data_IF_439768208234
#
_entry.id   IF_439768208234
#
_cell.length_a   1.000
_cell.length_b   1.000
_cell.length_c   1.000
_cell.angle_alpha   90.00
_cell.angle_beta   90.00
_cell.angle_gamma   90.00
#
_symmetry.space_group_name_H-M   'P 1'
#
loop_
_entity.id
_entity.type
_entity.pdbx_description
1 polymer ?
#
# COMPACT_ATOMS: atom_id res chain seq x y z
N UNK A 1 12.86 1.85 8.31
CA UNK A 1 12.30 3.01 9.25
C UNK A 1 10.90 3.06 9.51
N UNK A 2 10.19 2.83 10.21
CA UNK A 2 8.34 3.35 10.17
C UNK A 2 7.95 4.60 11.25
N UNK A 3 7.41 5.42 10.78
CA UNK A 3 6.49 6.40 11.53
C UNK A 3 7.57 7.32 12.88
N UNK A 4 7.10 8.47 12.77
CA UNK A 4 6.71 9.18 13.61
C UNK A 4 6.36 10.45 12.76
N UNK A 5 5.70 11.33 12.41
CA UNK A 5 4.77 12.14 11.99
C UNK A 5 3.40 11.70 11.73
N UNK A 6 2.52 12.09 12.29
CA UNK A 6 1.26 11.69 12.38
C UNK A 6 0.76 12.46 13.30
N UNK A 7 0.54 14.19 13.11
CA UNK A 7 -0.45 15.26 13.79
C UNK A 7 -1.42 14.01 14.27
N UNK A 8 -1.99 14.86 15.42
CA UNK A 8 -3.28 14.52 16.13
C UNK A 8 -4.69 15.03 15.03
N UNK A 9 -4.16 15.69 13.94
CA UNK A 9 -5.01 16.17 12.83
C UNK A 9 -5.35 14.28 11.77
N UNK A 10 -4.20 13.80 11.68
CA UNK A 10 -4.10 12.85 10.61
C UNK A 10 -4.84 11.74 10.98
N UNK A 11 -4.58 11.04 12.69
CA UNK A 11 -5.84 10.18 13.03
C UNK A 11 -6.95 10.28 13.03
N UNK A 12 -7.60 11.63 12.76
CA UNK A 12 -9.03 12.06 13.01
C UNK A 12 -9.42 11.97 11.80
N UNK A 13 -8.56 12.28 10.53
CA UNK A 13 -8.80 12.31 9.67
C UNK A 13 -8.83 10.65 8.68
N UNK A 14 -8.29 9.88 9.03
CA UNK A 14 -8.18 8.70 8.78
C UNK A 14 -9.47 7.58 9.29
N UNK A 15 -10.05 7.97 10.90
CA UNK A 15 -11.67 7.79 11.16
C UNK A 15 -12.20 8.20 10.76
N UNK A 16 -12.47 9.39 10.41
CA UNK A 16 -13.41 10.11 9.30
C UNK A 16 -13.75 9.24 7.42
N UNK A 17 -12.53 9.13 7.28
CA UNK A 17 -12.37 8.18 6.20
C UNK A 17 -12.91 6.57 6.21
N UNK A 18 -12.73 6.06 7.54
CA UNK A 18 -13.25 5.17 7.43
C UNK A 18 -14.85 5.25 8.02
N UNK A 19 -15.24 6.15 8.49
CA UNK A 19 -16.92 5.87 8.94
C UNK A 19 -17.73 6.46 7.44
N UNK A 20 -17.24 6.93 6.24
CA UNK A 20 -17.29 7.95 4.97
C UNK A 20 -17.49 6.34 4.37
N UNK A 21 -16.48 5.11 4.26
CA UNK A 21 -16.31 4.10 3.49
C UNK A 21 -17.34 2.99 4.25
N UNK A 22 -17.48 2.80 5.12
CA UNK A 22 -17.94 2.23 6.44
C UNK A 22 -19.91 2.45 5.79
N UNK A 23 -20.00 3.75 5.64
CA UNK A 23 -21.74 3.98 5.54
C UNK A 23 -22.00 3.83 4.03
N UNK A 24 -20.85 2.87 3.22
CA UNK A 24 -21.39 2.86 1.53
C UNK A 24 -22.20 1.56 1.47
N UNK A 25 -23.21 1.73 0.93
CA UNK A 25 -24.01 0.28 0.22
C UNK A 25 -23.06 -0.67 -0.49
N UNK A 26 -23.13 -1.62 -0.34
CA UNK A 26 -22.52 -2.95 -1.29
C UNK A 26 -21.04 -2.85 -0.95
N UNK A 27 -20.00 -2.23 0.05
CA UNK A 27 -19.05 -2.53 0.60
C UNK A 27 -17.87 -3.88 1.02
N UNK A 28 -19.49 -4.51 0.71
CA UNK A 28 -18.89 -6.35 0.15
C UNK A 28 -17.93 -6.54 -0.66
N UNK A 29 -18.41 -6.15 -1.83
CA UNK A 29 -18.85 -6.00 -2.86
C UNK A 29 -17.32 -5.47 -3.74
N UNK A 30 -17.17 -4.53 -3.11
CA UNK A 30 -15.83 -3.66 -3.52
C UNK A 30 -14.41 -3.54 -2.76
N UNK A 31 -13.96 -4.62 -3.04
CA UNK A 31 -12.25 -5.19 -2.83
C UNK A 31 -11.27 -3.41 -2.19
N UNK A 32 -11.72 -2.46 -3.24
CA UNK A 32 -10.44 -1.23 -3.09
C UNK A 32 -11.36 -0.45 -1.97
N UNK A 33 -12.43 -0.56 -1.68
CA UNK A 33 -12.80 0.30 -0.58
C UNK A 33 -12.57 -0.56 0.76
N UNK A 34 -12.56 -2.23 1.04
CA UNK A 34 -11.73 -2.81 1.53
C UNK A 34 -10.06 -2.74 2.27
N UNK A 35 -9.64 -2.76 1.16
CA UNK A 35 -8.43 -1.53 1.06
C UNK A 35 -7.94 -0.59 1.58
N UNK A 36 -9.13 0.45 1.31
CA UNK A 36 -8.67 1.48 1.91
C UNK A 36 -8.88 1.65 3.73
N UNK A 37 -9.85 0.95 3.84
CA UNK A 37 -10.53 1.05 5.33
C UNK A 37 -9.56 0.05 5.79
N UNK A 38 -8.58 -1.45 5.28
CA UNK A 38 -7.67 -1.84 5.89
C UNK A 38 -6.03 -0.45 5.96
N UNK A 39 -6.19 -0.06 5.28
CA UNK A 39 -4.45 1.04 5.31
C UNK A 39 -5.06 2.06 6.18
N UNK A 40 -6.16 2.67 6.55
CA UNK A 40 -6.69 3.42 7.57
C UNK A 40 -6.41 3.17 8.78
N UNK A 41 -7.42 1.78 9.09
CA UNK A 41 -6.60 0.63 10.27
C UNK A 41 -4.83 0.82 10.98
N UNK A 42 -4.58 0.00 9.54
CA UNK A 42 -2.92 0.15 9.53
C UNK A 42 -2.27 1.43 9.85
N UNK A 43 -2.58 2.19 9.76
CA UNK A 43 -2.04 3.89 9.50
C UNK A 43 -2.39 4.34 11.04
N UNK A 44 -3.30 4.05 11.79
CA UNK A 44 -3.91 3.86 13.18
C UNK A 44 -3.56 3.30 14.01
N UNK A 45 -2.37 2.92 13.68
CA UNK A 45 -1.65 0.92 14.45
C UNK A 45 -2.90 0.10 14.88
N UNK A 46 -4.32 -0.17 13.93
CA UNK A 46 -5.10 -1.16 14.42
C UNK A 46 -4.64 -2.17 13.24
N UNK A 47 -3.51 -3.11 13.90
CA UNK A 47 -3.26 -4.22 12.65
C UNK A 47 -3.87 -5.28 12.70
N UNK A 48 -5.06 -5.42 14.06
CA UNK A 48 -6.18 -6.48 13.78
C UNK A 48 -7.15 -6.45 12.88
N UNK A 49 -7.75 -4.73 12.85
CA UNK A 49 -8.78 -4.37 11.94
C UNK A 49 -8.19 -4.31 10.27
N UNK A 50 -7.11 -3.87 10.10
CA UNK A 50 -6.38 -4.11 8.86
C UNK A 50 -6.29 -5.45 8.31
N UNK A 51 -5.78 -6.27 9.04
CA UNK A 51 -5.95 -7.53 8.68
C UNK A 51 -7.40 -7.95 8.48
N UNK A 52 -7.89 -7.79 9.10
CA UNK A 52 -9.73 -8.52 8.92
C UNK A 52 -10.16 -7.72 7.52
N UNK A 53 -9.73 -6.50 7.04
CA UNK A 53 -10.64 -6.05 5.89
C UNK A 53 -9.57 -5.94 5.34
N UNK A 54 -7.99 -6.43 5.14
CA UNK A 54 -7.30 -6.41 3.98
C UNK A 54 -7.45 -7.79 3.77
N UNK A 55 -7.90 -8.94 4.59
CA UNK A 55 -7.83 -10.31 4.55
C UNK A 55 -9.32 -10.41 2.98
N UNK A 56 -10.46 -9.70 4.06
CA UNK A 56 -11.45 -10.10 2.71
C UNK A 56 -11.33 -9.05 1.55
N UNK A 57 -10.70 -8.35 1.31
CA UNK A 57 -10.18 -7.39 -0.08
C UNK A 57 -9.09 -8.22 -0.60
N UNK A 58 -8.77 -9.02 -0.32
CA UNK A 58 -7.84 -10.15 -0.99
C UNK A 58 -8.52 -11.21 -1.13
N UNK A 59 -9.33 -11.42 -0.79
CA UNK A 59 -10.79 -12.88 -1.42
C UNK A 59 -11.10 -12.26 -2.37
N UNK A 60 -11.77 -10.93 -2.45
CA UNK A 60 -12.35 -10.71 -3.55
C UNK A 60 -11.35 -10.45 -4.66
N UNK A 61 -10.29 -10.00 -4.49
CA UNK A 61 -8.98 -9.73 -5.61
C UNK A 61 -7.88 -10.14 -4.85
N UNK A 62 -7.82 -11.57 -5.28
CA UNK A 62 -6.34 -12.45 -5.23
C UNK A 62 -4.82 -11.85 -5.58
N UNK A 63 -5.18 -10.94 -6.84
CA UNK A 63 -3.80 -10.33 -6.98
C UNK A 63 -3.51 -9.13 -6.87
N UNK A 64 -4.25 -8.74 -5.84
CA UNK A 64 -3.76 -7.18 -5.37
C UNK A 64 -2.75 -6.89 -4.58
N UNK A 65 -1.53 -7.22 -5.19
CA UNK A 65 -0.40 -6.62 -4.39
C UNK A 65 -0.37 -5.43 -3.54
N UNK A 66 -0.87 -4.92 -3.46
CA UNK A 66 -0.98 -3.29 -2.55
C UNK A 66 -1.75 -3.87 -1.14
N UNK A 67 -2.79 -5.02 -1.72
CA UNK A 67 -3.54 -5.39 -0.55
C UNK A 67 -2.44 -6.67 0.56
N UNK A 68 -1.69 -7.34 -0.73
CA UNK A 68 -0.68 -8.25 -0.11
C UNK A 68 0.58 -7.25 0.42
N UNK A 69 0.96 -6.25 0.33
CA UNK A 69 2.12 -5.68 1.04
C UNK A 69 1.54 -4.93 2.12
N UNK A 70 0.19 -4.52 2.36
CA UNK A 70 -0.75 -4.14 3.51
C UNK A 70 -0.77 -5.01 4.91
N UNK A 71 -0.77 -6.52 4.26
CA UNK A 71 -1.28 -7.73 4.84
C UNK A 71 0.27 -7.99 5.68
N UNK A 72 1.11 -8.29 4.85
CA UNK A 72 2.56 -8.70 5.02
C UNK A 72 3.17 -7.21 5.91
N UNK A 73 3.12 -6.05 6.23
CA UNK A 73 3.45 -5.75 6.90
C UNK A 73 2.77 -5.50 8.56
N UNK A 74 1.24 -5.87 8.34
CA UNK A 74 0.25 -6.32 9.42
C UNK A 74 0.90 -7.25 10.15
N UNK A 75 1.12 -8.40 9.13
CA UNK A 75 1.35 -9.63 9.71
C UNK A 75 2.82 -9.26 11.19
N UNK A 76 3.89 -9.02 9.94
CA UNK A 76 5.20 -8.70 10.46
C UNK A 76 5.40 -7.73 11.99
N UNK A 77 3.95 -6.81 12.19
CA UNK A 77 3.66 -5.86 13.35
C UNK A 77 3.27 -6.49 14.21
N UNK A 78 2.84 -7.46 14.01
CA UNK A 78 1.83 -8.35 14.99
C UNK A 78 2.63 -9.85 15.71
N UNK A 79 3.72 -10.01 15.14
CA UNK A 79 4.55 -11.27 15.46
C UNK A 79 3.91 -11.97 14.35
N UNK A 80 3.00 -12.26 13.56
CA UNK A 80 2.46 -13.54 12.57
C UNK A 80 4.04 -13.52 11.82
N UNK A 81 4.99 -14.10 11.65
CA UNK A 81 6.24 -13.91 11.03
C UNK A 81 6.05 -15.27 9.92
N UNK A 82 5.47 -16.10 10.04
CA UNK A 82 5.12 -17.09 9.31
C UNK A 82 4.30 -16.94 8.00
N UNK A 83 3.08 -15.81 8.16
CA UNK A 83 1.96 -15.49 7.25
C UNK A 83 2.47 -14.64 6.44
N UNK A 84 3.81 -13.12 7.23
CA UNK A 84 4.67 -12.38 6.20
C UNK A 84 5.31 -13.08 5.69
N UNK A 85 5.87 -14.31 5.91
CA UNK A 85 6.88 -14.78 4.78
C UNK A 85 6.36 -15.37 3.82
N UNK A 86 4.89 -16.11 4.34
CA UNK A 86 4.29 -16.86 2.85
C UNK A 86 3.84 -15.81 1.91
N UNK A 87 3.73 -14.15 2.29
CA UNK A 87 3.19 -12.68 1.74
C UNK A 87 4.23 -12.94 0.71
N UNK A 88 5.16 -12.80 1.44
CA UNK A 88 6.67 -12.00 0.77
C UNK A 88 6.70 -13.07 -0.36
N UNK A 89 6.83 -13.93 -0.17
CA UNK A 89 7.32 -15.22 -1.29
C UNK A 89 6.53 -15.10 -2.32
N UNK A 90 5.27 -14.95 -2.30
CA UNK A 90 3.97 -15.00 -3.65
C UNK A 90 4.05 -13.51 -3.91
N UNK A 91 4.49 -12.09 -3.16
CA UNK A 91 4.78 -10.64 -3.87
C UNK A 91 6.15 -10.96 -4.81
N UNK A 92 7.04 -11.73 -4.00
CA UNK A 92 8.39 -11.55 -4.74
C UNK A 92 8.72 -12.44 -6.51
N UNK A 93 7.53 -13.80 -6.14
CA UNK A 93 7.40 -14.31 -7.54
C UNK A 93 6.41 -13.53 -8.38
N UNK A 94 5.91 -13.02 -8.06
CA UNK A 94 5.63 -11.68 -9.37
C UNK A 94 6.63 -10.42 -9.65
N UNK A 95 6.63 -10.76 -11.18
CA UNK A 95 7.47 -9.46 -11.86
C UNK A 95 7.27 -8.48 -11.02
N UNK A 96 8.94 -7.64 -11.02
CA UNK A 96 8.45 -6.07 -10.20
C UNK A 96 7.70 -5.58 -11.70
N UNK A 97 6.79 -4.89 -11.21
CA UNK A 97 5.97 -3.68 -11.39
C UNK A 97 6.64 -2.39 -12.49
N UNK A 98 6.29 -2.70 -13.53
CA UNK A 98 7.28 -1.62 -14.61
C UNK A 98 7.45 -0.09 -14.12
N UNK A 99 8.45 0.63 -13.36
CA UNK A 99 8.63 2.30 -13.17
C UNK A 99 7.58 2.73 -13.72
N UNK A 100 6.59 3.44 -12.86
CA UNK A 100 5.60 4.34 -13.99
C UNK A 100 6.03 5.62 -14.03
N UNK A 101 5.30 5.73 -15.05
CA UNK A 101 6.46 7.20 -15.92
C UNK A 101 5.24 8.06 -16.09
N UNK A 102 5.47 9.26 -16.38
CA UNK A 102 3.84 10.41 -17.55
C UNK A 102 4.42 10.01 -18.77
N UNK A 103 3.94 9.35 -19.49
CA UNK A 103 3.63 9.22 -21.12
C UNK A 103 4.30 10.79 -21.71
N UNK A 104 5.25 11.27 -22.44
CA UNK A 104 6.33 12.33 -23.09
C UNK A 104 4.91 12.99 -23.66
N UNK A 105 3.93 12.26 -24.50
CA UNK A 105 2.20 13.53 -25.23
C UNK A 105 1.55 13.55 -24.27
N UNK A 106 1.87 13.31 -22.31
CA UNK A 106 0.83 14.02 -21.91
C UNK A 106 1.20 15.19 -21.24
N UNK A 107 2.34 15.53 -21.53
CA UNK A 107 3.36 16.14 -20.83
C UNK A 107 2.73 17.87 -21.35
N UNK A 108 2.50 17.82 -22.30
CA UNK A 108 2.26 19.56 -22.89
C UNK A 108 0.58 19.90 -22.89
N UNK A 109 -0.76 18.99 -22.93
CA UNK A 109 -1.91 18.97 -23.17
C UNK A 109 -1.95 19.60 -21.36
N UNK A 110 -1.38 18.49 -20.55
CA UNK A 110 -1.22 18.68 -19.20
C UNK A 110 -0.60 19.98 -18.37
N UNK A 111 0.54 20.39 -18.94
CA UNK A 111 1.26 22.02 -19.34
C UNK A 111 -0.41 22.92 -19.27
N UNK A 112 -0.87 22.86 -19.97
CA UNK A 112 -2.14 23.47 -20.72
C UNK A 112 -2.45 23.84 -19.87
N UNK A 113 -3.22 22.98 -19.03
CA UNK A 113 -4.78 22.40 -17.96
C UNK A 113 -3.91 22.85 -16.49
N UNK A 114 -3.03 23.23 -16.43
CA UNK A 114 -2.39 23.59 -15.07
C UNK A 114 -2.25 25.29 -14.86
N UNK A 115 -2.21 25.67 -16.23
CA UNK A 115 -2.37 26.91 -16.38
C UNK A 115 -4.00 27.79 -15.63
N UNK A 116 -4.81 26.61 -15.60
CA UNK A 116 -6.26 26.70 -15.18
C UNK A 116 -5.85 26.59 -13.84
N UNK A 117 -6.15 27.95 -12.59
CA UNK A 117 -5.96 27.77 -11.15
C UNK A 117 -6.52 26.92 -10.10
N UNK A 118 -7.65 26.31 -10.75
CA UNK A 118 -8.58 25.31 -9.92
C UNK A 118 -8.00 23.74 -10.10
N UNK A 119 -7.17 23.66 -11.52
CA UNK A 119 -6.90 22.39 -12.02
C UNK A 119 -5.17 22.59 -11.78
N UNK A 120 -4.48 23.73 -11.62
CA UNK A 120 -3.13 23.65 -11.26
C UNK A 120 -2.27 22.60 -10.79
N UNK A 121 -3.02 22.38 -9.04
CA UNK A 121 -2.37 21.42 -8.59
C UNK A 121 -2.87 19.77 -8.96
N UNK A 122 -3.66 19.61 -9.63
CA UNK A 122 -4.30 18.02 -10.52
C UNK A 122 -3.45 18.00 -11.80
N UNK A 123 -2.96 18.89 -12.25
CA UNK A 123 -2.64 18.98 -13.65
C UNK A 123 -1.50 19.57 -13.81
N UNK A 124 -0.46 19.59 -12.79
CA UNK A 124 0.87 20.04 -12.62
C UNK A 124 1.62 18.21 -13.20
N UNK A 125 2.16 18.40 -13.99
CA UNK A 125 3.46 17.29 -14.85
C UNK A 125 4.32 17.16 -13.75
N UNK A 126 5.13 18.45 -13.13
CA UNK A 126 5.80 17.93 -12.15
C UNK A 126 5.71 17.31 -11.17
N UNK A 127 4.18 18.02 -10.40
CA UNK A 127 4.00 17.34 -9.34
C UNK A 127 3.23 15.59 -9.19
N UNK A 128 3.33 15.59 -10.78
CA UNK A 128 2.57 14.39 -11.13
C UNK A 128 3.77 13.79 -10.93
N UNK A 129 4.72 13.86 -12.16
CA UNK A 129 6.22 13.06 -12.15
C UNK A 129 7.07 12.59 -10.55
N UNK A 130 6.71 13.79 -9.17
CA UNK A 130 7.13 14.07 -8.07
C UNK A 130 6.67 12.46 -7.84
N UNK A 131 5.10 12.48 -7.95
CA UNK A 131 4.50 11.06 -7.41
C UNK A 131 4.64 10.00 -7.68
N UNK A 132 4.89 10.29 -9.35
CA UNK A 132 5.51 8.85 -9.49
C UNK A 132 6.58 8.17 -9.06
N UNK A 133 8.07 9.45 -9.54
CA UNK A 133 8.73 9.02 -8.51
C UNK A 133 9.17 8.16 -7.36
N UNK A 134 8.14 9.09 -6.25
CA UNK A 134 7.96 8.74 -4.94
C UNK A 134 7.78 6.93 -5.14
N UNK A 135 5.90 6.49 -5.59
CA UNK A 135 5.97 5.86 -5.83
C UNK A 135 6.95 4.45 -6.35
N UNK A 136 7.35 4.54 -7.28
CA UNK A 136 8.63 4.00 -8.00
C UNK A 136 9.57 3.43 -7.21
N UNK A 137 10.18 4.82 -6.16
CA UNK A 137 11.18 4.37 -4.62
C UNK A 137 10.64 3.35 -3.75
N UNK A 138 9.01 3.95 -3.36
CA UNK A 138 8.69 2.95 -2.66
C UNK A 138 8.60 1.87 -2.65
N UNK A 139 8.21 0.94 -3.68
CA UNK A 139 7.75 -0.04 -4.25
C UNK A 139 8.93 -0.53 -3.87
N UNK A 140 10.34 0.09 -4.70
CA UNK A 140 12.21 -0.87 -4.53
C UNK A 140 12.44 -0.81 -3.24
N UNK A 141 11.95 -0.03 -2.37
CA UNK A 141 12.64 -0.18 -0.77
C UNK A 141 11.66 -1.31 -0.53
N UNK A 142 10.28 -1.18 -0.83
CA UNK A 142 9.45 -2.89 -0.01
C UNK A 142 10.23 -3.87 -0.59
N UNK A 143 10.11 -3.87 -1.94
CA UNK A 143 10.92 -5.02 -2.48
C UNK A 143 11.97 -5.64 -1.98
N UNK A 144 13.58 -4.63 -1.84
CA UNK A 144 14.69 -4.88 -1.03
C UNK A 144 14.43 -5.17 0.14
N UNK A 145 13.60 -4.70 1.16
CA UNK A 145 13.06 -5.09 2.30
C UNK A 145 12.53 -6.10 2.60
N UNK A 146 11.72 -6.60 1.19
CA UNK A 146 10.85 -8.27 1.26
C UNK A 146 12.10 -9.01 0.56
N UNK A 147 13.04 -9.22 0.20
CA UNK A 147 14.32 -9.93 0.21
C UNK A 147 15.13 -9.88 1.46
N UNK A 148 15.23 -8.93 2.25
CA UNK A 148 15.55 -9.26 3.49
C UNK A 148 15.49 -10.19 4.61
N UNK A 149 14.19 -9.48 4.26
CA UNK A 149 13.43 -10.37 5.54
C UNK A 149 13.02 -11.92 5.09
N UNK A 150 12.82 -12.23 3.99
CA UNK A 150 12.90 -13.87 2.88
C UNK A 150 14.20 -14.32 3.50
N UNK A 151 15.77 -14.07 3.45
CA UNK A 151 16.77 -14.32 3.92
C UNK A 151 16.73 -14.46 5.48
N UNK A 152 16.43 -13.38 6.15
CA UNK A 152 16.49 -13.37 7.96
C UNK A 152 15.78 -15.09 7.92
N UNK A 153 14.27 -14.49 7.35
CA UNK A 153 13.43 -15.96 7.87
C UNK A 153 13.96 -17.14 7.62
N UNK A 154 14.59 -17.48 6.34
CA UNK A 154 14.48 -18.72 6.18
C UNK A 154 16.43 -19.15 6.59
N UNK A 155 17.07 -18.21 7.12
CA UNK A 155 18.45 -18.42 8.38
C UNK A 155 18.09 -18.68 9.39
N UNK A 156 17.01 -17.86 9.77
CA UNK A 156 15.97 -18.67 11.67
C UNK A 156 15.46 -19.60 11.77
N UNK A 157 14.56 -19.83 10.77
CA UNK A 157 13.70 -20.97 10.52
C UNK A 157 13.86 -22.34 9.74
N UNK A 158 14.48 -22.19 8.64
CA UNK A 158 15.86 -23.28 7.83
C UNK A 158 16.47 -24.18 8.39
N UNK A 159 17.22 -23.16 9.74
CA UNK A 159 18.15 -24.52 10.23
C UNK A 159 17.62 -25.45 11.08
N UNK A 160 16.37 -25.39 11.23
CA UNK A 160 15.95 -26.03 11.96
C UNK A 160 14.86 -27.61 11.20
N UNK A 161 15.72 -28.08 10.25
CA UNK A 161 15.24 -29.22 9.70
C UNK A 161 15.84 -30.02 9.88
N UNK A 162 15.58 -31.34 10.74
CA UNK A 162 16.43 -32.16 11.06
C UNK A 162 16.68 -32.95 9.72
#
# INVERSE_FOLDING_TARGET
MVGKGSSANGGRDYRKVIQILESKPDIEKDSHHMWMIADCHASLGDDPAAIEWGTRSLALLPESVVTLELLVGCYHRTGDYDRAYQGICVALNRPPPEPQRLPRFLRGPLKLLSLIPRLKKAADPGRMEDSLIKSNQRQLKWREWARGYKSWYEETHGARRP
#
